data_IF_869075143688
#
_entry.id   IF_869075143688
#
_cell.length_a   1.000
_cell.length_b   1.000
_cell.length_c   1.000
_cell.angle_alpha   90.00
_cell.angle_beta   90.00
_cell.angle_gamma   90.00
#
_symmetry.space_group_name_H-M   'P 1'
#
loop_
_entity.id
_entity.type
_entity.pdbx_description
1 polymer ?
#
# COMPACT_ATOMS: atom_id res chain seq x y z
N UNK A 1 10.29 -11.56 5.12
CA UNK A 1 10.24 -12.04 4.05
C UNK A 1 11.49 -12.05 3.39
N UNK A 2 12.25 -13.21 2.18
CA UNK A 2 13.53 -12.94 1.99
C UNK A 2 13.21 -13.62 0.25
N UNK A 3 13.84 -12.41 -0.10
CA UNK A 3 13.81 -12.55 -1.80
C UNK A 3 15.08 -13.16 -1.95
N UNK A 4 14.84 -14.40 -3.15
CA UNK A 4 15.87 -15.18 -3.47
C UNK A 4 16.84 -14.78 -4.58
N UNK A 5 16.32 -14.16 -5.12
CA UNK A 5 16.82 -13.13 -6.01
C UNK A 5 16.52 -11.14 -6.15
N UNK A 6 17.68 -10.78 -6.90
CA UNK A 6 17.99 -8.90 -6.76
C UNK A 6 17.73 -8.88 -8.32
N UNK A 7 16.25 -7.72 -8.24
CA UNK A 7 15.72 -7.69 -9.73
C UNK A 7 16.71 -6.25 -9.97
N UNK A 8 17.50 -6.24 -10.88
CA UNK A 8 18.36 -5.17 -11.64
C UNK A 8 17.92 -4.32 -12.73
N UNK A 9 17.99 -3.07 -12.59
CA UNK A 9 17.46 -2.33 -13.78
C UNK A 9 18.74 -1.61 -14.20
N UNK A 10 19.58 -1.44 -15.38
CA UNK A 10 20.27 -1.25 -16.35
C UNK A 10 20.00 -1.13 -17.57
N UNK A 11 20.24 0.45 -18.45
CA UNK A 11 20.19 0.46 -19.57
C UNK A 11 18.69 0.18 -19.74
N UNK A 12 18.26 0.41 -19.38
CA UNK A 12 16.51 0.16 -19.52
C UNK A 12 16.19 -0.93 -19.40
N UNK A 13 16.43 -1.54 -19.25
CA UNK A 13 15.91 -3.01 -18.68
C UNK A 13 16.03 -3.46 -17.89
N UNK A 14 14.60 -4.30 -16.94
CA UNK A 14 15.14 -5.19 -16.37
C UNK A 14 15.49 -6.63 -16.42
N UNK A 15 16.24 -7.04 -15.57
CA UNK A 15 16.64 -8.14 -15.33
C UNK A 15 16.73 -8.92 -13.77
N UNK A 16 16.62 -10.60 -13.39
CA UNK A 16 17.20 -10.33 -12.52
C UNK A 16 18.35 -11.96 -11.78
N UNK A 17 19.12 -10.96 -10.72
CA UNK A 17 20.54 -11.58 -10.81
C UNK A 17 20.24 -12.42 -9.27
N UNK A 18 21.55 -12.76 -9.02
CA UNK A 18 21.38 -13.38 -7.43
C UNK A 18 21.52 -12.47 -6.61
N UNK A 19 21.13 -12.60 -4.89
CA UNK A 19 21.73 -11.54 -4.29
C UNK A 19 22.85 -11.33 -4.33
N UNK A 20 23.07 -10.03 -4.17
CA UNK A 20 25.05 -9.54 -3.87
C UNK A 20 25.14 -9.98 -2.15
N UNK A 21 26.35 -9.88 -2.06
CA UNK A 21 27.31 -10.20 -0.94
C UNK A 21 26.69 -9.43 0.15
N UNK A 22 26.68 -8.16 -0.31
CA UNK A 22 26.48 -6.96 0.71
C UNK A 22 25.02 -7.02 1.09
N UNK A 23 23.50 -7.63 0.16
CA UNK A 23 22.68 -8.00 0.49
C UNK A 23 22.84 -8.93 1.90
N UNK A 24 23.32 -10.06 1.54
CA UNK A 24 23.42 -11.25 2.66
C UNK A 24 24.66 -10.84 4.36
N UNK A 25 24.95 -9.54 3.80
CA UNK A 25 25.48 -8.92 4.69
C UNK A 25 25.20 -8.61 5.76
N UNK A 26 24.10 -7.56 5.15
CA UNK A 26 22.95 -6.46 5.51
C UNK A 26 21.78 -7.80 6.73
N UNK A 27 21.48 -8.93 5.82
CA UNK A 27 20.64 -9.92 6.46
C UNK A 27 21.20 -10.26 7.47
N UNK A 28 22.59 -10.80 7.81
CA UNK A 28 23.25 -11.08 9.06
C UNK A 28 23.48 -10.29 9.76
N UNK A 29 23.88 -9.01 9.64
CA UNK A 29 24.04 -8.10 10.36
C UNK A 29 22.54 -7.82 11.02
N UNK A 30 21.38 -7.77 10.43
CA UNK A 30 20.20 -7.25 11.25
C UNK A 30 20.08 -8.46 12.03
N UNK A 31 19.99 -9.71 11.59
CA UNK A 31 19.73 -10.79 12.70
C UNK A 31 20.82 -10.83 13.79
N UNK A 32 22.06 -10.39 13.56
CA UNK A 32 23.02 -10.91 14.85
C UNK A 32 22.90 -9.63 15.71
N UNK A 33 23.25 -8.53 14.81
CA UNK A 33 22.88 -7.24 15.98
C UNK A 33 21.85 -6.74 16.40
N UNK A 34 20.56 -7.50 15.87
CA UNK A 34 19.26 -7.06 16.36
C UNK A 34 18.94 -5.58 15.87
N UNK A 35 19.33 -4.78 14.86
CA UNK A 35 19.13 -3.87 14.07
C UNK A 35 18.22 -3.63 13.33
N UNK A 36 17.31 -2.34 13.02
CA UNK A 36 16.55 -2.52 12.13
C UNK A 36 16.83 -2.90 10.18
N UNK A 37 16.18 -3.44 10.09
CA UNK A 37 16.63 -3.77 8.47
C UNK A 37 17.17 -2.53 7.85
N UNK A 38 16.37 -1.59 7.83
CA UNK A 38 16.91 0.06 7.12
C UNK A 38 18.04 0.05 7.27
N UNK A 39 18.58 0.47 8.56
CA UNK A 39 19.72 0.84 9.49
C UNK A 39 20.92 -0.16 9.27
N UNK A 40 20.51 -1.67 8.92
CA UNK A 40 21.34 -2.60 8.52
C UNK A 40 22.05 -2.23 6.74
N UNK A 41 21.67 -1.68 6.06
CA UNK A 41 21.57 -1.77 4.68
C UNK A 41 22.62 -0.35 4.88
N UNK A 42 22.16 0.80 5.55
CA UNK A 42 22.53 1.86 5.64
C UNK A 42 24.22 1.88 6.04
N UNK A 43 24.07 0.75 6.88
CA UNK A 43 25.79 0.51 7.71
C UNK A 43 26.43 -0.37 6.30
N UNK A 44 25.51 -1.20 5.48
CA UNK A 44 26.35 -2.11 4.50
C UNK A 44 26.57 -1.35 3.36
N UNK A 45 25.79 -0.30 2.85
CA UNK A 45 25.92 0.44 1.41
C UNK A 45 26.83 1.51 1.98
N UNK A 46 27.08 1.56 3.25
CA UNK A 46 27.98 3.24 3.34
C UNK A 46 27.23 4.38 3.15
N UNK A 47 25.98 4.59 3.50
CA UNK A 47 25.12 5.75 2.92
C UNK A 47 23.35 5.71 3.51
N UNK A 48 22.99 6.55 3.75
CA UNK A 48 21.69 7.03 4.52
C UNK A 48 20.69 7.12 3.39
N UNK A 49 19.52 6.37 3.64
CA UNK A 49 18.70 6.29 2.69
C UNK A 49 17.60 7.79 2.60
N UNK A 50 17.10 8.01 1.62
CA UNK A 50 16.10 9.24 0.92
C UNK A 50 14.22 8.33 1.44
N UNK A 51 14.27 8.63 1.64
CA UNK A 51 12.60 8.88 1.28
C UNK A 51 11.34 9.75 0.23
N UNK A 52 10.98 9.41 -0.81
CA UNK A 52 10.54 9.99 -1.66
C UNK A 52 9.34 10.08 -1.37
N UNK A 53 8.32 9.34 -0.61
CA UNK A 53 7.24 9.79 -0.17
C UNK A 53 7.18 10.51 1.03
N UNK A 54 6.21 11.66 0.73
CA UNK A 54 5.94 12.34 2.57
C UNK A 54 5.82 11.08 3.62
N UNK A 55 6.31 11.56 5.08
CA UNK A 55 5.80 10.92 5.77
C UNK A 55 4.09 11.38 6.47
N UNK A 56 3.36 10.13 5.38
CA UNK A 56 1.91 10.17 5.52
C UNK A 56 1.81 9.66 6.85
N UNK A 57 1.65 10.16 7.76
CA UNK A 57 0.70 9.59 9.40
C UNK A 57 0.10 9.22 8.98
N UNK A 58 -0.84 8.97 7.82
CA UNK A 58 -2.11 8.50 7.70
C UNK A 58 -1.34 6.88 7.36
N UNK A 59 -1.84 5.30 7.88
CA UNK A 59 -0.77 4.33 7.90
C UNK A 59 -1.11 3.37 6.75
N UNK A 60 -1.54 4.08 5.56
CA UNK A 60 -1.63 3.21 4.40
C UNK A 60 -0.96 3.71 2.96
N UNK A 61 -0.22 4.16 3.14
CA UNK A 61 0.54 4.65 2.08
C UNK A 61 1.85 3.55 1.86
N UNK A 62 1.95 3.52 0.40
CA UNK A 62 3.28 3.07 -0.13
C UNK A 62 4.81 3.98 0.35
N UNK A 63 5.21 3.19 0.86
CA UNK A 63 6.53 3.74 1.40
C UNK A 63 7.86 3.18 -0.15
N UNK A 64 8.43 4.39 -0.50
CA UNK A 64 9.44 4.26 -1.55
C UNK A 64 10.47 5.15 -0.85
N UNK A 65 11.60 3.82 -0.45
CA UNK A 65 13.21 4.21 -0.16
C UNK A 65 14.20 4.57 -0.85
N UNK A 66 15.67 5.64 -0.99
CA UNK A 66 16.49 4.60 -2.01
C UNK A 66 17.52 5.00 -1.62
N UNK A 67 18.43 4.39 -1.64
CA UNK A 67 20.53 4.40 -1.60
C UNK A 67 21.01 4.39 -2.09
N UNK A 68 21.69 6.05 -3.00
CA UNK A 68 22.48 6.13 -3.52
C UNK A 68 23.69 5.66 -2.92
N UNK A 69 23.75 4.10 -3.10
CA UNK A 69 25.44 3.70 -3.15
C UNK A 69 26.13 3.52 -4.37
N UNK A 70 27.29 4.91 -4.07
CA UNK A 70 28.76 4.58 -4.91
C UNK A 70 28.81 3.54 -5.26
N UNK A 71 29.51 2.24 -4.21
CA UNK A 71 29.64 1.19 -4.73
C UNK A 71 28.92 0.09 -5.56
N UNK A 72 27.76 0.41 -5.01
CA UNK A 72 26.62 -0.94 -5.38
C UNK A 72 25.37 -0.42 -6.10
N UNK A 73 25.62 0.88 -6.43
CA UNK A 73 24.02 1.02 -7.15
C UNK A 73 22.93 2.15 -6.18
N UNK A 74 21.78 2.45 -7.13
CA UNK A 74 21.14 3.13 -6.60
C UNK A 74 20.07 1.98 -6.05
N UNK A 75 19.70 1.43 -4.64
CA UNK A 75 19.24 0.59 -4.23
C UNK A 75 17.54 1.36 -3.94
N UNK A 76 16.54 0.53 -4.66
CA UNK A 76 15.28 0.79 -4.19
C UNK A 76 14.23 -0.17 -3.63
N UNK A 77 13.45 0.45 -2.38
CA UNK A 77 12.73 -0.51 -1.93
C UNK A 77 11.51 0.04 -1.39
N UNK A 78 10.23 -0.29 -2.38
CA UNK A 78 9.17 0.01 -1.99
C UNK A 78 8.59 -1.27 -1.34
N UNK A 79 7.99 -0.11 -0.50
CA UNK A 79 7.24 -1.14 1.15
C UNK A 79 5.56 -0.83 1.39
N UNK A 80 4.90 -1.54 1.73
CA UNK A 80 3.50 -1.06 1.97
C UNK A 80 3.42 -1.52 3.28
N UNK A 81 2.31 -0.76 4.37
CA UNK A 81 2.10 -1.26 6.21
C UNK A 81 2.34 -2.95 6.00
N UNK A 82 2.56 -3.74 5.32
CA UNK A 82 2.13 -5.28 5.51
C UNK A 82 3.64 -6.03 5.02
N UNK A 83 4.54 -5.09 4.44
CA UNK A 83 5.78 -5.55 4.32
C UNK A 83 6.58 -4.74 2.86
N UNK A 84 7.58 -5.46 2.61
CA UNK A 84 8.05 -5.39 1.58
C UNK A 84 7.64 -5.47 0.35
N UNK A 85 7.13 -4.93 -0.81
CA UNK A 85 6.48 -4.75 -1.92
C UNK A 85 7.66 -5.17 -3.29
N UNK A 86 8.21 -4.69 -3.08
CA UNK A 86 9.87 -4.76 -4.14
C UNK A 86 11.13 -4.00 -4.37
N UNK A 87 11.82 -4.70 -4.63
CA UNK A 87 13.06 -4.31 -4.68
C UNK A 87 13.99 -3.94 -5.72
N UNK A 88 14.81 -3.36 -5.93
CA UNK A 88 15.20 -2.79 -7.64
C UNK A 88 16.13 -2.08 -7.07
N UNK A 89 17.83 -2.75 -7.59
CA UNK A 89 19.26 -1.88 -7.69
C UNK A 89 19.12 -1.62 -9.30
N UNK A 90 20.04 -0.19 -9.43
CA UNK A 90 20.16 0.91 -10.41
C UNK A 90 21.45 0.74 -10.32
N UNK A 91 22.04 0.26 -11.57
CA UNK A 91 23.41 -0.13 -11.87
C UNK A 91 24.28 1.21 -12.08
N UNK A 92 23.21 1.94 -13.31
CA UNK A 92 24.02 3.15 -13.99
C UNK A 92 23.35 4.52 -13.11
N UNK A 93 24.22 5.12 -12.66
CA UNK A 93 23.35 6.55 -12.30
C UNK A 93 22.64 7.16 -13.34
N UNK A 94 23.16 7.20 -14.22
CA UNK A 94 22.63 7.90 -15.71
C UNK A 94 21.07 7.24 -15.76
N UNK A 95 20.71 5.82 -15.44
CA UNK A 95 19.43 5.25 -15.50
C UNK A 95 18.12 6.03 -14.20
N UNK A 96 19.25 6.69 -13.21
CA UNK A 96 17.88 7.02 -12.08
C UNK A 96 16.84 8.00 -12.50
N UNK A 97 17.01 8.77 -13.32
CA UNK A 97 15.98 10.10 -13.34
C UNK A 97 14.79 9.39 -14.43
N UNK A 98 15.64 8.07 -15.62
CA UNK A 98 14.65 7.75 -16.49
C UNK A 98 13.95 6.85 -15.39
N UNK A 99 14.53 5.50 -14.77
CA UNK A 99 13.53 4.85 -14.07
C UNK A 99 12.32 5.61 -12.78
N UNK A 100 13.06 7.04 -12.36
CA UNK A 100 12.04 7.66 -11.55
C UNK A 100 11.09 8.39 -12.36
N UNK A 101 10.97 8.54 -13.38
CA UNK A 101 9.78 9.14 -13.84
C UNK A 101 9.09 8.43 -14.78
N UNK A 102 9.81 6.95 -14.98
CA UNK A 102 8.59 6.31 -15.71
C UNK A 102 8.28 5.09 -14.52
N UNK A 103 9.11 4.90 -13.57
CA UNK A 103 8.38 4.12 -12.89
C UNK A 103 7.62 4.61 -11.32
N UNK A 104 8.50 5.10 -10.71
CA UNK A 104 8.23 5.98 -9.35
C UNK A 104 7.02 6.90 -9.30
N UNK A 105 7.58 7.81 -9.99
CA UNK A 105 6.56 9.32 -9.74
C UNK A 105 5.17 8.50 -10.46
N UNK A 106 4.56 7.62 -11.19
CA UNK A 106 3.28 7.19 -11.62
C UNK A 106 3.02 6.32 -9.98
N UNK A 107 3.91 5.54 -9.45
CA UNK A 107 2.88 5.07 -8.22
C UNK A 107 3.17 5.87 -7.78
N UNK A 108 4.23 6.68 -6.98
CA UNK A 108 3.50 7.73 -5.94
C UNK A 108 2.32 8.49 -6.42
N UNK A 109 2.16 8.94 -7.35
CA UNK A 109 0.87 9.64 -7.59
C UNK A 109 -0.38 9.53 -7.46
N UNK A 110 -0.49 7.49 -8.14
CA UNK A 110 -1.75 6.68 -7.82
C UNK A 110 -2.10 6.39 -6.96
N UNK A 111 -0.90 6.17 -5.78
CA UNK A 111 -0.57 5.97 -3.91
C UNK A 111 -1.25 7.09 -3.55
N UNK A 112 -0.61 8.12 -3.70
CA UNK A 112 -1.36 9.74 -2.96
C UNK A 112 -3.02 10.31 -4.08
N UNK A 113 -2.93 9.66 -5.26
CA UNK A 113 -4.51 9.74 -5.66
C UNK A 113 -5.32 9.05 -4.77
N UNK A 114 -5.15 7.62 -4.79
CA UNK A 114 -5.85 6.62 -3.85
C UNK A 114 -5.97 7.33 -2.27
N UNK A 115 -5.16 7.59 -1.94
CA UNK A 115 -5.09 8.16 -0.47
C UNK A 115 -6.63 9.33 -0.47
N UNK A 116 -6.31 10.49 -1.28
CA UNK A 116 -7.18 11.55 -1.37
C UNK A 116 -8.48 11.09 -2.07
N UNK A 117 -8.89 9.71 -2.60
CA UNK A 117 -10.04 9.36 -3.23
C UNK A 117 -10.59 8.66 -1.61
N UNK A 118 -9.96 8.10 -0.80
CA UNK A 118 -10.51 7.97 0.63
C UNK A 118 -10.72 8.25 1.29
N UNK A 119 -10.19 9.42 1.22
CA UNK A 119 -10.50 10.56 2.55
C UNK A 119 -11.31 11.42 1.75
N UNK A 120 -11.60 11.89 0.17
CA UNK A 120 -12.76 12.30 0.20
C UNK A 120 -14.26 11.44 0.11
N UNK A 121 -14.06 9.71 0.03
CA UNK A 121 -15.13 9.21 0.39
C UNK A 121 -15.46 8.97 1.88
N UNK A 122 -14.99 9.40 3.12
CA UNK A 122 -14.91 9.73 4.10
C UNK A 122 -15.68 10.86 4.54
N UNK A 123 -15.17 11.62 3.81
CA UNK A 123 -15.65 13.43 3.72
C UNK A 123 -17.27 13.14 3.37
N UNK A 124 -17.92 12.32 1.76
CA UNK A 124 -18.79 12.89 1.20
C UNK A 124 -19.60 11.67 2.26
N UNK A 125 -19.16 10.31 2.73
CA UNK A 125 -20.06 9.94 3.75
C UNK A 125 -20.69 10.43 5.21
N UNK A 126 -19.63 11.29 5.57
CA UNK A 126 -20.25 11.79 6.58
C UNK A 126 -20.88 13.43 6.72
N UNK A 127 -21.18 13.86 5.53
CA UNK A 127 -21.60 14.41 4.87
C UNK A 127 -23.04 14.39 4.59
N UNK A 128 -22.94 13.24 3.76
CA UNK A 128 -24.54 11.89 3.44
C UNK A 128 -25.19 11.96 5.19
N UNK A 129 -24.28 11.72 5.71
CA UNK A 129 -24.59 11.28 7.02
C UNK A 129 -25.65 12.37 7.85
N UNK A 130 -24.90 13.44 8.71
CA UNK A 130 -25.19 14.36 9.03
C UNK A 130 -26.16 14.92 7.82
N UNK A 131 -26.46 15.00 6.60
CA UNK A 131 -27.40 15.89 6.06
C UNK A 131 -29.39 14.68 6.21
N UNK A 132 -28.96 13.21 6.04
CA UNK A 132 -29.93 12.45 6.91
C UNK A 132 -30.83 12.78 8.20
N UNK A 133 -29.27 12.64 8.99
CA UNK A 133 -29.96 11.91 10.02
C UNK A 133 -29.07 12.87 11.38
N UNK A 134 -28.85 14.23 10.79
CA UNK A 134 -28.24 15.66 11.40
C UNK A 134 -27.13 15.28 12.59
N UNK A 135 -26.77 15.08 13.93
CA UNK A 135 -25.61 15.52 14.22
C UNK A 135 -24.67 13.72 14.81
N UNK A 136 -23.59 14.01 14.20
CA UNK A 136 -23.08 12.72 13.54
C UNK A 136 -22.13 11.67 14.83
N UNK A 137 -22.99 11.43 15.87
CA UNK A 137 -22.76 10.81 16.91
C UNK A 137 -22.99 9.21 16.64
N UNK A 138 -23.49 8.51 15.40
CA UNK A 138 -23.67 7.44 15.03
C UNK A 138 -22.84 7.26 13.70
N UNK A 139 -21.87 8.10 13.54
CA UNK A 139 -21.29 8.23 12.39
C UNK A 139 -19.53 7.78 12.60
N UNK A 140 -19.60 6.31 12.33
CA UNK A 140 -18.29 5.90 12.39
C UNK A 140 -17.12 6.73 12.25
N UNK A 141 -15.81 6.73 12.84
CA UNK A 141 -14.68 7.76 12.49
C UNK A 141 -13.43 7.55 11.69
N UNK A 142 -13.48 6.20 11.43
CA UNK A 142 -12.62 5.74 10.73
C UNK A 142 -12.81 5.80 9.23
N UNK A 143 -14.31 5.22 8.94
CA UNK A 143 -14.65 4.94 7.51
C UNK A 143 -15.57 6.32 7.37
N UNK A 144 -15.80 7.24 8.17
CA UNK A 144 -17.31 7.82 7.67
C UNK A 144 -18.63 7.06 7.78
N UNK A 145 -18.91 6.24 7.73
CA UNK A 145 -20.21 5.30 7.24
C UNK A 145 -21.49 5.74 8.70
N UNK A 146 -22.46 5.81 8.14
CA UNK A 146 -23.31 6.06 9.50
C UNK A 146 -24.09 5.07 9.82
N UNK A 147 -24.17 4.42 11.13
CA UNK A 147 -24.28 2.86 11.52
C UNK A 147 -26.24 3.19 11.17
N UNK A 148 -26.71 4.21 11.48
CA UNK A 148 -27.71 4.00 10.98
C UNK A 148 -28.23 3.71 9.64
N UNK A 149 -27.43 4.28 8.51
CA UNK A 149 -27.98 3.40 7.04
C UNK A 149 -27.39 1.90 6.98
N UNK A 150 -26.77 1.67 7.45
CA UNK A 150 -26.01 0.07 7.65
C UNK A 150 -27.22 -0.88 8.31
N UNK A 151 -27.63 -0.44 9.48
CA UNK A 151 -29.12 -1.24 9.78
C UNK A 151 -29.98 -1.56 8.79
N UNK A 152 -30.47 0.02 8.46
CA UNK A 152 -31.32 0.58 7.61
C UNK A 152 -31.16 -0.73 6.33
N UNK A 153 -30.24 -0.71 5.34
CA UNK A 153 -29.65 -1.57 4.06
C UNK A 153 -29.65 -3.26 4.87
N UNK A 154 -29.49 -3.76 5.92
CA UNK A 154 -29.33 -4.63 6.25
C UNK A 154 -30.95 -5.30 6.51
N UNK A 155 -31.92 -4.41 7.30
CA UNK A 155 -32.89 -4.76 7.36
C UNK A 155 -34.18 -5.11 5.93
N UNK A 156 -33.74 -3.80 5.32
CA UNK A 156 -33.87 -3.89 3.62
C UNK A 156 -33.47 -5.41 2.93
N UNK A 157 -32.76 -5.92 3.21
CA UNK A 157 -32.10 -6.78 2.58
C UNK A 157 -32.65 -7.89 3.07
N UNK A 158 -33.38 -8.00 4.88
CA UNK A 158 -33.71 -9.43 5.22
C UNK A 158 -35.09 -8.73 5.20
N UNK A 159 -36.10 -8.14 4.44
CA UNK A 159 -37.16 -7.79 3.61
C UNK A 159 -37.45 -7.68 2.60
N UNK A 160 -36.44 -8.10 0.99
CA UNK A 160 -36.38 -8.67 0.63
C UNK A 160 -36.10 -10.28 0.62
N UNK A 161 -35.15 -10.59 0.88
CA UNK A 161 -35.04 -12.08 0.86
C UNK A 161 -36.43 -13.08 1.88
N UNK A 162 -36.91 -12.20 2.33
CA UNK A 162 -38.10 -12.75 3.12
C UNK A 162 -39.29 -12.52 1.95
N UNK A 163 -39.60 -11.90 1.16
CA UNK A 163 -40.30 -12.08 0.34
C UNK A 163 -39.91 -12.15 -0.82
N UNK A 164 -38.47 -12.77 -1.65
CA UNK A 164 -38.46 -13.47 -2.04
C UNK A 164 -38.45 -15.19 -1.75
N UNK A 165 -38.66 -15.45 -0.78
CA UNK A 165 -38.54 -16.55 0.14
C UNK A 165 -40.26 -17.21 -0.39
N UNK A 166 -41.00 -16.02 0.57
CA UNK A 166 -42.62 -16.28 0.34
C UNK A 166 -42.83 -16.47 -1.11
N UNK A 167 -42.25 -15.76 -2.16
CA UNK A 167 -42.60 -15.95 -3.85
C UNK A 167 -42.14 -17.00 -4.16
N UNK A 168 -41.18 -17.55 -3.66
CA UNK A 168 -40.34 -19.00 -4.21
C UNK A 168 -41.68 -20.09 -3.29
N UNK A 169 -41.59 -20.00 -2.01
CA UNK A 169 -42.71 -21.09 -1.37
C UNK A 169 -44.21 -20.70 -1.80
N UNK A 170 -44.44 -19.65 -2.38
CA UNK A 170 -46.08 -19.56 -2.59
C UNK A 170 -46.18 -20.42 -4.33
N UNK A 171 -45.11 -21.12 -5.13
CA UNK A 171 -45.43 -21.76 -5.97
C UNK A 171 -45.18 -23.59 -5.68
N UNK A 172 -46.10 -24.17 -5.50
CA UNK A 172 -46.44 -25.53 -5.21
C UNK A 172 -47.25 -25.79 -4.87
N UNK A 173 -47.76 -27.17 -4.85
CA UNK A 173 -48.66 -27.13 -6.30
C UNK A 173 -50.38 -27.06 -5.83
N UNK A 174 -51.04 -26.60 -6.21
CA UNK A 174 -52.91 -26.59 -6.79
C UNK A 174 -52.83 -27.11 -8.14
N UNK A 175 -53.31 -28.35 -7.97
CA UNK A 175 -53.34 -28.97 -8.89
C UNK A 175 -55.23 -29.63 -8.54
#
# INVERSE_FOLDING_TARGET
>A
MMFDRMRVYDAGRFHDTELPDWYREAQSLSQTERIDWHCALERVLDCEYTLLTEDCTASTGLEIRFWPSEMNGILVLIEDPLGLVEQVVILNPADWLPFLSRYLAPLIATSTQSAVLQMQGKIANTLIAWARHGEGSHVDRETGLSRIDLDNDRDRRRAEQVRQAMAKGGKGPGA
#
